data_IF_196297623110
#
_entry.id   IF_196297623110
#
_cell.length_a   1.000
_cell.length_b   1.000
_cell.length_c   1.000
_cell.angle_alpha   90.00
_cell.angle_beta   90.00
_cell.angle_gamma   90.00
#
_symmetry.space_group_name_H-M   'P 1'
#
loop_
_entity.id
_entity.type
_entity.pdbx_description
1 polymer ?
#
# COMPACT_ATOMS: atom_id res chain seq x y z
N UNK A 1 37.28 -38.60 -0.93
CA UNK A 1 35.43 -38.55 -1.34
C UNK A 1 34.95 -37.51 -0.21
N UNK A 2 36.00 -36.24 0.31
CA UNK A 2 35.21 -35.00 0.81
C UNK A 2 35.10 -34.02 0.39
N UNK A 3 35.98 -33.45 -1.08
CA UNK A 3 35.99 -32.63 -1.42
C UNK A 3 34.55 -31.98 -2.50
N UNK A 4 33.71 -33.41 -2.68
CA UNK A 4 32.70 -32.79 -3.41
C UNK A 4 30.97 -33.03 -3.24
N UNK A 5 31.38 -33.15 -1.50
CA UNK A 5 30.46 -32.62 -0.67
C UNK A 5 29.92 -31.46 -0.58
N UNK A 6 31.35 -30.64 0.31
CA UNK A 6 31.30 -29.30 0.75
C UNK A 6 30.86 -28.27 -0.48
N UNK A 7 31.25 -28.64 -1.35
CA UNK A 7 30.14 -27.96 -3.17
C UNK A 7 28.89 -28.11 -2.69
N UNK A 8 28.39 -29.33 -2.78
CA UNK A 8 27.14 -29.19 -2.36
C UNK A 8 26.29 -28.63 -1.69
N UNK A 9 26.62 -28.47 -0.09
CA UNK A 9 25.93 -27.73 0.69
C UNK A 9 26.15 -26.35 0.52
N UNK A 10 27.43 -25.94 -0.06
CA UNK A 10 27.59 -24.71 -0.74
C UNK A 10 26.96 -24.56 -1.42
N UNK A 11 26.50 -24.95 -2.66
CA UNK A 11 25.54 -24.53 -3.83
C UNK A 11 23.69 -24.85 -3.40
N UNK A 12 23.80 -25.98 -2.27
CA UNK A 12 22.41 -25.47 -1.78
C UNK A 12 21.60 -24.18 -0.62
N UNK A 13 22.46 -24.01 -0.43
CA UNK A 13 22.44 -23.21 0.78
C UNK A 13 22.55 -21.73 0.33
N UNK A 14 23.37 -21.67 -0.92
CA UNK A 14 23.38 -20.64 -1.79
C UNK A 14 21.96 -20.54 -2.66
N UNK A 15 21.46 -21.53 -3.57
CA UNK A 15 20.08 -22.22 -3.85
C UNK A 15 19.30 -21.24 -3.01
N UNK A 16 19.24 -22.06 -1.72
CA UNK A 16 18.02 -21.80 -0.44
C UNK A 16 18.08 -20.55 0.14
N UNK A 17 19.05 -19.43 0.00
CA UNK A 17 19.38 -18.14 0.18
C UNK A 17 18.67 -16.96 -0.92
N UNK A 18 19.01 -17.46 -2.45
CA UNK A 18 18.31 -16.44 -3.51
C UNK A 18 17.05 -17.27 -3.69
N UNK A 19 16.57 -18.44 -3.57
CA UNK A 19 14.84 -19.02 -3.29
C UNK A 19 14.63 -18.36 -2.40
N UNK A 20 15.10 -17.98 -0.98
CA UNK A 20 14.42 -17.65 -0.15
C UNK A 20 14.71 -15.95 -0.35
N UNK A 21 15.42 -15.50 -0.93
CA UNK A 21 15.37 -13.89 -1.45
C UNK A 21 14.47 -13.46 -2.05
N UNK A 22 14.41 -14.62 -3.18
CA UNK A 22 12.84 -14.56 -4.84
C UNK A 22 11.60 -14.67 -4.23
N UNK A 23 11.66 -15.44 -3.00
CA UNK A 23 10.39 -15.70 -2.22
C UNK A 23 9.86 -13.92 -1.64
N UNK A 24 10.73 -13.47 -0.66
CA UNK A 24 10.65 -11.84 -0.21
C UNK A 24 10.71 -11.42 -1.14
N UNK A 25 11.11 -11.33 -2.35
CA UNK A 25 11.19 -10.31 -3.21
C UNK A 25 9.66 -10.43 -3.86
N UNK A 26 8.88 -12.21 -4.21
CA UNK A 26 7.97 -12.40 -5.20
C UNK A 26 6.80 -12.04 -4.36
N UNK A 27 7.14 -11.98 -2.64
CA UNK A 27 5.94 -11.63 -1.72
C UNK A 27 5.73 -9.99 -1.69
N UNK A 28 7.10 -9.23 -1.79
CA UNK A 28 7.13 -8.24 -1.61
C UNK A 28 6.34 -7.30 -3.02
N UNK A 29 7.19 -8.17 -4.15
CA UNK A 29 6.00 -7.34 -5.46
C UNK A 29 4.50 -8.25 -5.57
N UNK A 30 4.38 -8.94 -5.10
CA UNK A 30 3.11 -9.59 -5.22
C UNK A 30 2.01 -8.26 -4.18
N UNK A 31 2.48 -7.62 -3.29
CA UNK A 31 1.97 -6.81 -2.14
C UNK A 31 2.16 -5.55 -2.56
N UNK A 32 2.83 -5.09 -4.05
CA UNK A 32 3.44 -3.56 -4.43
C UNK A 32 2.30 -4.06 -5.57
N UNK A 33 2.13 -4.82 -6.26
CA UNK A 33 1.19 -5.52 -7.15
C UNK A 33 -0.66 -5.36 -6.91
N UNK A 34 -0.73 -5.76 -5.72
CA UNK A 34 -1.90 -5.96 -5.11
C UNK A 34 -2.64 -4.44 -4.28
N UNK A 35 -2.09 -3.41 -3.56
CA UNK A 35 -1.43 -2.26 -3.41
C UNK A 35 -2.25 -1.70 -4.98
N UNK A 36 -1.42 -1.77 -6.13
CA UNK A 36 -1.03 -0.92 -7.03
C UNK A 36 -2.23 -1.19 -7.89
N UNK A 37 -3.05 -2.53 -7.83
CA UNK A 37 -4.34 -2.53 -8.21
C UNK A 37 -5.54 -2.27 -7.71
N UNK A 38 -5.00 -2.19 -6.38
CA UNK A 38 -6.46 -1.28 -5.50
C UNK A 38 -6.58 -0.02 -5.51
N UNK A 39 -5.22 0.42 -6.28
CA UNK A 39 -5.09 2.29 -6.02
C UNK A 39 -5.57 2.10 -7.56
N UNK A 40 -5.31 1.72 -8.68
CA UNK A 40 -6.45 1.76 -9.87
C UNK A 40 -7.99 1.60 -9.76
N UNK A 41 -8.39 0.76 -8.99
CA UNK A 41 -9.51 0.76 -8.50
C UNK A 41 -10.23 1.79 -8.10
N UNK A 42 -9.49 1.79 -6.70
CA UNK A 42 -10.45 3.41 -6.24
C UNK A 42 -10.19 4.43 -6.80
N UNK A 43 -9.30 5.13 -7.51
CA UNK A 43 -9.36 5.94 -8.70
C UNK A 43 -10.06 6.01 -9.82
N UNK A 44 -10.31 4.91 -9.57
CA UNK A 44 -11.40 4.38 -11.02
C UNK A 44 -12.61 5.13 -11.09
N UNK A 45 -13.43 5.39 -12.31
CA UNK A 45 -14.91 5.91 -12.50
C UNK A 45 -15.22 4.47 -12.91
N UNK A 46 -16.77 4.59 -12.48
CA UNK A 46 -17.37 3.95 -12.71
C UNK A 46 -18.19 4.03 -14.07
N UNK A 47 -19.26 2.88 -14.76
CA UNK A 47 -19.56 3.33 -16.37
C UNK A 47 -20.59 4.60 -16.13
N UNK A 48 -20.78 4.78 -15.01
CA UNK A 48 -21.61 6.09 -15.05
C UNK A 48 -21.10 7.52 -14.63
N UNK A 49 -19.51 7.00 -14.83
CA UNK A 49 -18.70 8.32 -14.97
C UNK A 49 -18.68 8.72 -13.58
N UNK A 50 -19.52 7.92 -12.28
CA UNK A 50 -19.09 8.68 -10.78
C UNK A 50 -17.65 7.99 -10.63
N UNK A 51 -17.53 8.49 -9.46
CA UNK A 51 -15.76 8.44 -8.86
C UNK A 51 -16.04 7.13 -7.64
N UNK A 52 -15.07 6.24 -7.86
CA UNK A 52 -15.38 4.89 -6.72
C UNK A 52 -15.33 5.56 -5.51
N UNK A 53 -14.12 6.06 -5.59
CA UNK A 53 -13.45 7.08 -4.11
C UNK A 53 -13.24 8.58 -4.62
N UNK A 54 -14.36 9.22 -4.29
CA UNK A 54 -14.62 10.51 -4.72
C UNK A 54 -12.78 11.14 -4.18
N UNK A 55 -13.12 10.62 -2.56
CA UNK A 55 -11.98 11.45 -1.88
C UNK A 55 -10.31 11.42 -2.34
N UNK A 56 -9.74 10.03 -2.69
CA UNK A 56 -8.91 9.58 -3.31
C UNK A 56 -8.84 9.94 -4.93
N UNK A 57 -9.91 10.10 -5.62
CA UNK A 57 -10.07 10.44 -7.36
C UNK A 57 -9.30 12.56 -6.69
N UNK A 58 -10.21 12.78 -6.30
CA UNK A 58 -9.70 13.98 -5.79
C UNK A 58 -8.69 14.54 -5.54
N UNK A 59 -7.75 13.65 -4.89
CA UNK A 59 -6.58 13.88 -4.28
C UNK A 59 -5.70 13.16 -5.36
N UNK A 60 -5.65 12.39 -5.97
CA UNK A 60 -5.13 12.27 -7.27
C UNK A 60 -4.87 12.98 -8.25
N UNK A 61 -6.27 13.47 -8.83
CA UNK A 61 -6.18 14.69 -9.71
C UNK A 61 -5.43 16.14 -9.23
N UNK A 62 -5.89 16.52 -8.13
CA UNK A 62 -4.55 17.15 -7.39
C UNK A 62 -3.49 17.06 -7.10
N UNK A 63 -3.18 15.64 -7.15
CA UNK A 63 -1.56 15.21 -7.53
C UNK A 63 -0.98 15.51 -8.91
N UNK A 64 -1.86 15.37 -9.60
CA UNK A 64 -1.24 15.11 -11.24
C UNK A 64 -1.41 16.93 -11.70
N UNK A 65 -2.01 17.69 -11.11
CA UNK A 65 -1.65 19.08 -11.71
C UNK A 65 -0.06 19.56 -11.31
N UNK A 66 0.43 19.36 -10.14
CA UNK A 66 2.20 19.66 -9.37
C UNK A 66 2.63 18.52 -9.66
N UNK A 67 2.63 17.32 -10.11
CA UNK A 67 3.70 15.83 -10.39
C UNK A 67 2.77 15.36 -11.60
N UNK A 68 4.06 14.47 -12.18
CA UNK A 68 4.00 13.43 -13.19
C UNK A 68 3.23 12.47 -12.56
N UNK A 69 2.13 11.74 -13.54
CA UNK A 69 0.79 10.99 -13.21
C UNK A 69 1.72 9.46 -12.29
N UNK A 70 2.55 8.93 -12.80
CA UNK A 70 3.54 7.78 -11.93
C UNK A 70 3.59 7.89 -10.67
N UNK A 71 4.35 9.32 -10.55
CA UNK A 71 4.50 9.95 -8.88
C UNK A 71 3.03 9.71 -7.91
N UNK A 72 2.00 10.76 -8.74
CA UNK A 72 0.80 10.79 -8.36
C UNK A 72 0.11 9.44 -8.35
N UNK A 73 0.28 8.52 -8.64
CA UNK A 73 -0.30 7.31 -8.73
C UNK A 73 0.74 6.55 -7.12
N UNK A 74 1.80 7.22 -6.99
CA UNK A 74 2.61 6.41 -5.82
C UNK A 74 2.40 7.25 -4.77
N UNK A 75 1.88 8.15 -4.31
CA UNK A 75 1.55 9.50 -3.62
C UNK A 75 0.33 8.19 -3.24
N UNK A 76 -0.87 8.05 -3.46
CA UNK A 76 -2.23 7.78 -3.75
C UNK A 76 -1.78 6.43 -3.09
N UNK A 77 -0.91 5.10 -3.82
CA UNK A 77 -0.33 4.21 -3.34
C UNK A 77 0.33 4.03 -1.47
N UNK A 78 0.52 5.17 -1.62
CA UNK A 78 0.83 5.40 0.08
C UNK A 78 -0.05 5.38 0.85
N UNK A 79 -1.31 6.15 0.38
CA UNK A 79 -2.27 6.68 1.10
C UNK A 79 -3.45 5.38 1.57
N UNK A 80 -3.66 4.80 0.43
CA UNK A 80 -4.06 3.33 0.23
C UNK A 80 -3.58 2.27 1.32
N UNK A 81 -2.09 1.95 0.87
CA UNK A 81 -1.56 1.48 2.09
C UNK A 81 -1.74 1.74 3.53
N UNK A 82 -1.32 2.88 3.87
CA UNK A 82 -1.87 3.40 4.95
C UNK A 82 -3.35 3.33 5.87
N UNK A 83 -4.35 3.33 5.13
CA UNK A 83 -5.76 3.12 5.29
C UNK A 83 -5.76 1.67 5.64
N UNK A 84 -5.63 0.80 4.74
CA UNK A 84 -5.40 -0.86 5.24
C UNK A 84 -4.73 -1.17 6.39
N UNK A 85 -3.32 -0.54 6.56
CA UNK A 85 -2.86 -0.55 7.87
C UNK A 85 -3.64 -0.11 9.14
N UNK A 86 -4.25 1.07 8.98
CA UNK A 86 -5.25 1.64 10.02
C UNK A 86 -6.19 1.02 10.68
N UNK A 87 -7.13 0.35 9.17
CA UNK A 87 -8.18 -1.05 9.19
C UNK A 87 -7.81 -2.28 9.78
N UNK A 88 -6.38 -2.93 9.78
CA UNK A 88 -6.03 -3.90 10.13
C UNK A 88 -5.49 -3.73 11.35
N UNK A 89 -5.22 -2.21 11.73
CA UNK A 89 -4.55 -1.76 13.27
C UNK A 89 -5.90 -1.89 14.23
N UNK A 90 -7.28 -1.00 13.70
CA UNK A 90 -8.02 -0.79 14.58
C UNK A 90 -9.30 -1.61 14.30
N UNK A 91 -8.79 -2.04 13.70
CA UNK A 91 -9.88 -3.51 13.78
C UNK A 91 -11.11 -3.24 12.84
N UNK A 92 -11.40 -1.43 12.54
CA UNK A 92 -12.31 -0.79 11.91
C UNK A 92 -12.83 -1.25 10.38
N UNK A 93 -14.34 -1.04 10.34
CA UNK A 93 -14.43 -1.08 8.94
C UNK A 93 -13.89 0.11 8.42
N UNK A 94 -13.61 0.05 6.85
CA UNK A 94 -13.96 1.06 6.49
C UNK A 94 -15.03 2.21 5.81
N UNK A 95 -13.94 2.99 5.88
CA UNK A 95 -15.64 4.25 5.77
C UNK A 95 -14.87 5.67 4.83
N UNK A 96 -15.25 6.07 4.21
CA UNK A 96 -15.10 7.22 2.98
C UNK A 96 -15.47 8.43 3.91
N UNK A 97 -14.58 8.44 4.86
CA UNK A 97 -13.86 9.98 5.58
C UNK A 97 -13.44 10.93 4.91
N UNK A 98 -14.28 12.40 4.37
CA UNK A 98 -13.68 13.47 4.07
C UNK A 98 -12.52 14.07 4.79
N UNK A 99 -11.31 14.90 4.14
CA UNK A 99 -10.15 15.36 4.82
C UNK A 99 -10.72 16.46 6.16
N UNK A 100 -12.06 16.98 6.06
CA UNK A 100 -12.52 17.56 6.84
C UNK A 100 -13.05 17.04 8.39
N UNK A 101 -13.80 16.51 8.02
CA UNK A 101 -13.78 15.09 8.70
C UNK A 101 -12.90 14.52 9.41
N UNK A 102 -11.84 14.08 8.63
CA UNK A 102 -11.14 13.21 9.31
C UNK A 102 -10.11 14.46 10.45
N UNK A 103 -9.97 15.73 10.10
CA UNK A 103 -9.28 16.59 11.00
C UNK A 103 -9.90 17.00 12.23
N UNK A 104 -11.81 17.03 12.00
CA UNK A 104 -12.55 17.16 13.35
C UNK A 104 -11.86 15.78 14.24
N UNK A 105 -12.01 14.71 13.98
CA UNK A 105 -11.89 13.55 14.46
C UNK A 105 -10.48 13.25 14.97
N UNK A 106 -9.23 13.60 14.52
CA UNK A 106 -8.14 13.71 14.95
C UNK A 106 -7.80 14.54 15.83
N UNK A 107 -8.36 16.30 16.07
CA UNK A 107 -8.50 16.85 16.66
C UNK A 107 -9.51 16.54 17.93
N UNK A 108 -10.61 16.00 18.09
CA UNK A 108 -11.53 15.59 19.29
C UNK A 108 -10.74 14.58 20.14
N UNK A 109 -9.79 13.61 19.41
CA UNK A 109 -9.64 12.25 19.82
C UNK A 109 -7.92 12.90 21.03
N UNK A 110 -7.08 13.99 19.98
CA UNK A 110 -6.05 14.50 20.97
C UNK A 110 -6.87 15.24 22.52
N UNK A 111 -7.56 15.79 22.29
CA UNK A 111 -8.17 16.53 23.80
C UNK A 111 -8.53 15.49 24.45
N UNK A 112 -9.22 14.48 24.03
CA UNK A 112 -9.22 13.80 25.12
C UNK A 112 -8.19 12.83 25.70
N UNK A 113 -7.02 13.14 25.03
CA UNK A 113 -5.63 12.32 25.68
C UNK A 113 -4.99 13.45 26.59
N UNK A 114 -5.79 14.73 26.61
CA UNK A 114 -5.01 16.04 27.66
C UNK A 114 -5.83 16.52 28.40
N UNK A 115 -7.09 15.47 28.62
CA UNK A 115 -8.17 15.41 29.83
C UNK A 115 -7.74 14.78 30.72
#
# INVERSE_FOLDING_TARGET
MYLLSFTREFVIVRKRAYIFSLEIIDTIKSTARVIHTLTLQSISTSRTGAAKNPVLRDYYLKKCSSKPKLVAMGAVSHKVRNIIYAILRDSKSFEIITPQEHIKQYNAAKCDIAA
#
